data_IF_244467608071
#
_entry.id   IF_244467608071
#
_cell.length_a   1.000
_cell.length_b   1.000
_cell.length_c   1.000
_cell.angle_alpha   90.00
_cell.angle_beta   90.00
_cell.angle_gamma   90.00
#
_symmetry.space_group_name_H-M   'P 1'
#
loop_
_entity.id
_entity.type
_entity.pdbx_description
1 polymer ?
#
# COMPACT_ATOMS: atom_id res chain seq x y z
N UNK A 1 -5.56 -14.13 23.19
CA UNK A 1 -6.87 -14.51 22.32
C UNK A 1 -7.51 -13.11 22.01
N UNK A 2 -7.81 -13.20 20.81
CA UNK A 2 -9.09 -11.82 20.49
C UNK A 2 -10.14 -12.50 20.10
N UNK A 3 -11.57 -11.70 20.78
CA UNK A 3 -13.11 -12.56 20.61
C UNK A 3 -13.49 -11.37 19.80
N UNK A 4 -14.72 -11.91 19.17
CA UNK A 4 -16.02 -11.10 18.83
C UNK A 4 -16.97 -11.01 19.82
N UNK A 5 -17.58 -10.25 19.75
CA UNK A 5 -18.96 -9.91 20.78
C UNK A 5 -20.05 -11.20 20.78
N UNK A 6 -20.04 -12.01 19.75
CA UNK A 6 -20.53 -13.48 19.02
C UNK A 6 -20.31 -14.66 19.90
N UNK A 7 -19.07 -14.64 20.46
CA UNK A 7 -18.29 -15.56 21.06
C UNK A 7 -17.04 -16.03 19.77
N UNK A 8 -16.97 -15.29 18.70
CA UNK A 8 -16.49 -16.51 17.72
C UNK A 8 -15.03 -15.75 18.03
N UNK A 9 -13.95 -16.61 17.65
CA UNK A 9 -12.46 -16.07 17.28
C UNK A 9 -12.72 -15.15 16.71
N UNK A 10 -12.14 -13.80 16.36
CA UNK A 10 -11.22 -12.80 15.42
C UNK A 10 -9.38 -13.12 15.19
N UNK A 11 -9.31 -13.16 16.02
CA UNK A 11 -7.70 -13.62 16.24
C UNK A 11 -6.84 -14.41 17.41
N UNK A 12 -5.96 -15.13 16.89
CA UNK A 12 -4.66 -15.82 18.07
C UNK A 12 -3.24 -14.64 17.77
N UNK A 13 -3.05 -14.64 19.21
CA UNK A 13 -1.36 -13.68 19.49
C UNK A 13 -0.71 -14.94 19.60
N UNK A 14 0.12 -15.11 19.57
CA UNK A 14 1.71 -15.69 20.05
C UNK A 14 2.51 -14.86 19.92
N UNK A 15 2.98 -14.77 21.42
CA UNK A 15 4.12 -13.98 21.66
C UNK A 15 5.30 -14.32 22.00
N UNK A 16 6.63 -13.75 21.84
CA UNK A 16 7.93 -13.89 22.05
C UNK A 16 8.68 -13.30 22.57
N UNK A 17 10.20 -13.83 23.13
CA UNK A 17 10.90 -13.07 24.09
C UNK A 17 10.87 -11.85 23.28
N UNK A 18 11.05 -10.64 23.94
CA UNK A 18 11.76 -9.79 23.23
C UNK A 18 13.15 -9.81 22.47
N UNK A 19 13.79 -9.91 22.96
CA UNK A 19 15.41 -10.53 22.34
C UNK A 19 15.08 -11.34 21.36
N UNK A 20 14.19 -12.00 21.24
CA UNK A 20 13.56 -13.47 20.32
C UNK A 20 12.98 -12.62 18.47
N UNK A 21 13.03 -13.98 18.03
CA UNK A 21 12.65 -13.68 16.94
C UNK A 21 10.93 -13.82 16.69
N UNK A 22 10.67 -13.27 16.40
CA UNK A 22 8.84 -13.28 16.46
C UNK A 22 8.44 -14.33 15.01
N UNK A 23 9.48 -14.23 14.18
CA UNK A 23 8.65 -15.66 13.49
C UNK A 23 9.50 -17.08 14.08
N UNK A 24 9.57 -17.32 14.56
CA UNK A 24 10.09 -18.44 15.81
C UNK A 24 8.56 -19.07 16.43
N UNK A 25 7.44 -18.10 16.18
CA UNK A 25 6.26 -18.40 16.83
C UNK A 25 5.30 -18.79 15.94
N UNK A 26 5.78 -18.35 14.47
CA UNK A 26 4.84 -18.61 13.46
C UNK A 26 4.08 -20.36 13.36
N UNK A 27 4.70 -20.80 13.58
CA UNK A 27 4.17 -22.07 13.62
C UNK A 27 3.31 -22.65 14.49
N UNK A 28 3.05 -22.15 16.07
CA UNK A 28 2.40 -22.20 16.93
C UNK A 28 1.64 -21.35 17.07
N UNK A 29 1.31 -20.48 16.34
CA UNK A 29 0.72 -19.31 16.46
C UNK A 29 -0.46 -20.27 15.37
N UNK A 30 0.32 -20.96 14.20
CA UNK A 30 -0.90 -21.56 13.47
C UNK A 30 -1.43 -22.67 13.98
N UNK A 31 -0.94 -23.46 14.55
CA UNK A 31 -1.35 -24.90 15.33
C UNK A 31 -2.46 -24.02 15.95
N UNK A 32 -2.32 -23.07 16.49
CA UNK A 32 -3.65 -22.59 17.60
C UNK A 32 -4.64 -21.99 16.78
N UNK A 33 -4.39 -21.59 15.72
CA UNK A 33 -5.54 -21.04 15.26
C UNK A 33 -6.16 -22.47 14.31
N UNK A 34 -5.31 -23.56 14.08
CA UNK A 34 -6.58 -25.17 13.55
C UNK A 34 -7.05 -25.25 14.60
N UNK A 35 -6.54 -25.33 15.95
CA UNK A 35 -7.58 -26.12 16.54
C UNK A 35 -8.65 -24.65 17.07
N UNK A 36 -8.14 -23.50 17.07
CA UNK A 36 -10.03 -22.86 17.02
C UNK A 36 -10.99 -22.68 16.04
N UNK A 37 -9.90 -23.23 14.99
CA UNK A 37 -10.99 -23.23 13.79
C UNK A 37 -12.05 -24.60 13.44
N UNK A 38 -11.09 -25.63 13.86
CA UNK A 38 -11.73 -26.75 14.33
C UNK A 38 -12.89 -27.12 15.20
N UNK A 39 -12.73 -25.89 16.56
CA UNK A 39 -13.69 -25.71 17.56
C UNK A 39 -14.87 -24.89 17.10
N UNK A 40 -14.36 -23.88 16.59
CA UNK A 40 -15.30 -22.95 16.27
C UNK A 40 -15.90 -22.52 15.19
N UNK A 41 -15.66 -23.69 14.41
CA UNK A 41 -15.76 -23.28 12.76
C UNK A 41 -15.65 -21.71 11.98
N UNK A 42 -14.85 -21.36 12.67
CA UNK A 42 -14.52 -19.89 11.98
C UNK A 42 -12.72 -19.81 12.53
N UNK A 43 -11.89 -19.84 11.28
CA UNK A 43 -10.61 -19.33 11.04
C UNK A 43 -10.04 -18.05 11.59
N UNK A 44 -9.26 -18.23 12.54
CA UNK A 44 -8.73 -16.66 13.32
C UNK A 44 -7.76 -16.01 12.17
N UNK A 45 -7.83 -14.82 12.53
CA UNK A 45 -6.47 -14.01 11.73
C UNK A 45 -5.02 -14.46 12.93
N UNK A 46 -4.04 -14.78 12.69
CA UNK A 46 -2.98 -15.43 13.03
C UNK A 46 -2.20 -14.06 13.20
N UNK A 47 -1.44 -13.45 14.70
CA UNK A 47 -0.35 -12.65 14.89
C UNK A 47 0.40 -13.29 15.63
N UNK A 48 1.69 -13.11 15.56
CA UNK A 48 2.66 -13.28 16.10
C UNK A 48 3.72 -12.38 16.28
N UNK A 49 4.25 -12.01 17.52
CA UNK A 49 5.06 -10.77 17.85
C UNK A 49 6.57 -11.10 19.13
N UNK A 50 6.80 -10.06 19.35
CA UNK A 50 8.05 -10.16 20.04
C UNK A 50 7.87 -8.89 21.21
N UNK A 51 7.15 -8.31 20.75
CA UNK A 51 6.49 -6.78 21.31
C UNK A 51 7.16 -5.25 20.87
N UNK A 52 8.08 -5.69 19.87
CA UNK A 52 8.13 -4.60 18.88
C UNK A 52 8.06 -4.42 17.02
N UNK A 53 8.24 -5.66 17.15
CA UNK A 53 7.88 -6.21 15.57
C UNK A 53 6.83 -7.22 16.15
N UNK A 54 5.70 -6.59 15.13
CA UNK A 54 4.49 -7.37 15.14
C UNK A 54 4.05 -7.84 13.40
N UNK A 55 3.69 -9.17 13.24
CA UNK A 55 3.34 -10.05 12.05
C UNK A 55 2.07 -10.36 11.98
N UNK A 56 1.20 -10.02 10.81
CA UNK A 56 -0.01 -10.44 10.76
C UNK A 56 0.03 -11.12 9.39
N UNK A 57 -0.68 -12.79 10.05
CA UNK A 57 -0.89 -13.87 8.92
C UNK A 57 -2.49 -14.37 8.99
N UNK A 58 -3.13 -14.10 7.23
CA UNK A 58 -4.15 -14.55 7.09
C UNK A 58 -4.05 -15.62 6.10
N UNK A 59 -3.45 -16.37 6.41
CA UNK A 59 -3.12 -17.68 5.95
C UNK A 59 -4.41 -18.50 4.81
N UNK A 60 -5.88 -18.38 4.83
CA UNK A 60 -6.61 -18.24 3.89
C UNK A 60 -6.74 -17.77 2.40
N UNK A 61 -5.68 -16.07 2.55
CA UNK A 61 -5.98 -15.20 1.82
C UNK A 61 -4.77 -14.46 1.17
N UNK A 62 -3.71 -14.26 2.42
CA UNK A 62 -2.42 -13.74 1.86
C UNK A 62 -1.34 -14.35 2.92
N UNK A 63 -0.12 -13.94 2.21
CA UNK A 63 1.16 -14.75 2.68
C UNK A 63 1.47 -13.46 4.15
N UNK A 64 1.96 -13.36 4.72
CA UNK A 64 2.67 -13.26 6.35
C UNK A 64 2.89 -11.48 6.34
N UNK A 65 2.92 -10.38 7.05
CA UNK A 65 3.42 -9.42 6.63
C UNK A 65 3.62 -8.64 7.52
N UNK A 66 4.32 -7.96 8.37
CA UNK A 66 5.11 -7.14 9.27
C UNK A 66 3.40 -5.54 9.84
N UNK A 67 3.09 -5.47 10.51
CA UNK A 67 2.00 -4.32 10.93
C UNK A 67 2.94 -3.60 11.87
N UNK A 68 2.67 -2.45 11.86
CA UNK A 68 2.54 -1.54 13.32
C UNK A 68 2.36 -1.90 14.37
N UNK A 69 1.08 -2.40 14.73
CA UNK A 69 0.29 -2.46 15.49
C UNK A 69 -0.96 -3.51 15.77
N UNK A 70 -1.43 -4.06 16.25
CA UNK A 70 -2.70 -5.44 16.49
C UNK A 70 -3.99 -3.59 15.65
N UNK A 71 -4.88 -4.70 15.23
CA UNK A 71 -5.98 -3.53 14.41
C UNK A 71 -6.98 -4.23 15.81
N UNK A 72 -8.05 -2.82 15.54
CA UNK A 72 -9.26 -3.22 16.43
C UNK A 72 -10.28 -4.01 16.18
N UNK A 73 -11.11 -3.97 17.09
CA UNK A 73 -11.79 -4.97 16.73
C UNK A 73 -12.91 -5.29 16.13
N UNK A 74 -13.56 -4.17 15.18
CA UNK A 74 -14.12 -3.84 14.20
C UNK A 74 -13.22 -3.84 12.96
N UNK A 75 -11.88 -3.60 13.06
CA UNK A 75 -11.06 -3.95 11.77
C UNK A 75 -10.90 -5.90 11.60
N UNK A 76 -10.99 -6.22 12.49
CA UNK A 76 -11.06 -7.65 12.86
C UNK A 76 -12.21 -8.41 12.26
N UNK A 77 -13.13 -7.96 12.76
CA UNK A 77 -14.67 -8.39 12.19
C UNK A 77 -14.66 -8.09 11.04
N UNK A 78 -14.42 -6.82 10.30
CA UNK A 78 -14.14 -6.80 8.61
C UNK A 78 -13.80 -7.48 7.96
N UNK A 79 -12.33 -7.77 8.72
CA UNK A 79 -11.09 -8.43 7.76
C UNK A 79 -11.77 -10.15 7.66
N UNK A 80 -12.34 -10.89 8.37
CA UNK A 80 -13.18 -12.21 8.74
C UNK A 80 -14.52 -11.92 7.62
N UNK A 81 -15.08 -10.96 7.55
CA UNK A 81 -16.00 -10.75 6.61
C UNK A 81 -15.93 -10.91 5.47
N UNK A 82 -14.93 -9.65 5.13
CA UNK A 82 -14.50 -9.95 3.34
C UNK A 82 -14.17 -11.07 3.22
N UNK A 83 -13.58 -12.37 3.76
CA UNK A 83 -13.50 -13.33 3.49
C UNK A 83 -14.65 -13.99 2.61
N UNK A 84 -16.03 -13.71 2.89
CA UNK A 84 -17.26 -14.06 2.36
C UNK A 84 -17.45 -12.71 1.79
N UNK A 85 -17.47 -11.94 1.70
CA UNK A 85 -18.12 -10.41 1.17
C UNK A 85 -17.55 -10.08 0.13
N UNK A 86 -16.69 -10.66 -0.30
CA UNK A 86 -15.35 -10.55 -1.54
C UNK A 86 -15.93 -10.70 -3.03
N UNK A 87 -16.19 -10.10 -4.00
CA UNK A 87 -16.67 -10.61 -5.11
C UNK A 87 -15.67 -10.28 -6.06
N UNK A 88 -15.16 -11.38 -7.15
CA UNK A 88 -13.88 -11.25 -7.48
C UNK A 88 -14.00 -10.51 -8.64
N UNK A 89 -12.27 -9.62 -8.81
CA UNK A 89 -12.13 -8.24 -9.86
C UNK A 89 -12.55 -8.97 -11.22
N UNK A 90 -12.43 -10.18 -11.53
CA UNK A 90 -12.61 -10.87 -12.97
C UNK A 90 -14.17 -10.55 -13.85
N UNK A 91 -14.99 -10.98 -12.71
CA UNK A 91 -16.29 -11.27 -12.47
C UNK A 91 -17.49 -9.49 -12.36
N UNK A 92 -16.87 -8.58 -12.25
CA UNK A 92 -16.91 -7.60 -12.25
C UNK A 92 -16.57 -6.31 -13.96
N UNK A 93 -17.54 -5.66 -14.11
CA UNK A 93 -16.87 -5.08 -15.62
C UNK A 93 -16.44 -3.95 -14.86
N UNK A 94 -15.43 -3.47 -15.73
CA UNK A 94 -14.79 -1.96 -15.33
C UNK A 94 -15.57 -0.84 -16.18
N UNK A 95 -16.36 0.30 -15.32
CA UNK A 95 -16.86 1.49 -15.96
C UNK A 95 -15.95 2.04 -17.53
N UNK A 96 -16.86 2.17 -18.47
CA UNK A 96 -16.34 1.95 -19.56
C UNK A 96 -16.65 3.74 -19.98
N UNK A 97 -17.21 4.56 -19.14
CA UNK A 97 -17.76 5.63 -18.67
C UNK A 97 -16.66 6.79 -18.59
N UNK A 98 -16.12 5.50 -17.42
CA UNK A 98 -14.56 5.81 -16.71
C UNK A 98 -13.00 5.74 -18.19
N UNK A 99 -13.49 4.74 -18.43
CA UNK A 99 -12.35 4.23 -19.10
C UNK A 99 -12.70 3.71 -20.29
N UNK A 100 -11.99 4.70 -21.34
CA UNK A 100 -13.12 3.83 -22.70
C UNK A 100 -11.75 3.50 -23.79
N UNK A 101 -10.44 3.05 -23.48
CA UNK A 101 -9.20 2.55 -24.08
C UNK A 101 -8.57 1.41 -23.43
N UNK A 102 -8.27 0.76 -24.51
CA UNK A 102 -8.25 -0.78 -24.46
C UNK A 102 -7.36 -1.11 -23.20
N UNK A 103 -6.12 -0.18 -23.21
CA UNK A 103 -5.23 -0.64 -22.83
C UNK A 103 -4.73 0.04 -21.35
N UNK A 104 -5.95 0.62 -21.09
CA UNK A 104 -6.46 1.40 -19.58
C UNK A 104 -7.04 0.14 -19.28
N UNK A 105 -7.98 -0.55 -19.90
CA UNK A 105 -8.45 -1.68 -19.15
C UNK A 105 -7.83 -2.66 -19.04
N UNK A 106 -7.12 -3.63 -19.85
CA UNK A 106 -6.31 -4.42 -19.76
C UNK A 106 -5.25 -4.01 -18.81
N UNK A 107 -4.75 -2.78 -18.74
CA UNK A 107 -3.90 -2.75 -17.09
C UNK A 107 -4.54 -2.44 -15.69
N UNK A 108 -5.71 -2.55 -15.66
CA UNK A 108 -6.63 -2.73 -14.75
C UNK A 108 -7.26 -4.77 -14.22
N UNK A 109 -6.95 -5.03 -14.99
CA UNK A 109 -7.31 -6.40 -15.21
C UNK A 109 -6.15 -6.93 -15.06
N UNK A 110 -4.91 -6.76 -15.46
CA UNK A 110 -3.24 -7.64 -14.94
C UNK A 110 -3.28 -6.85 -14.02
N UNK A 111 -3.72 -5.56 -13.23
CA UNK A 111 -3.66 -5.80 -11.45
C UNK A 111 -4.42 -5.89 -10.40
N UNK A 112 -5.70 -6.39 -11.19
CA UNK A 112 -6.41 -6.94 -10.47
C UNK A 112 -6.26 -8.57 -10.37
N UNK A 113 -6.28 -9.08 -11.57
CA UNK A 113 -5.15 -10.51 -11.65
C UNK A 113 -4.38 -10.46 -10.16
N UNK A 114 -3.36 -9.60 -10.77
CA UNK A 114 -1.97 -9.41 -9.75
C UNK A 114 -2.48 -9.75 -8.40
N UNK A 115 -3.42 -8.66 -7.74
CA UNK A 115 -4.19 -8.56 -6.42
C UNK A 115 -4.83 -10.39 -5.83
N UNK A 116 -5.85 -10.63 -7.34
CA UNK A 116 -6.47 -11.71 -6.74
C UNK A 116 -5.89 -13.58 -6.74
N UNK A 117 -5.38 -13.60 -7.95
CA UNK A 117 -4.22 -15.00 -8.18
C UNK A 117 -3.44 -14.88 -7.87
N UNK A 118 -2.21 -13.82 -7.67
CA UNK A 118 -0.85 -13.62 -7.27
C UNK A 118 -0.76 -13.30 -5.95
N UNK A 119 -1.58 -13.03 -4.86
CA UNK A 119 -1.65 -12.36 -3.96
C UNK A 119 -0.88 -11.46 -3.40
N UNK A 120 -0.75 -10.77 -4.77
CA UNK A 120 0.05 -9.56 -4.10
C UNK A 120 -0.50 -8.39 -3.69
N UNK A 121 0.14 -7.53 -3.02
CA UNK A 121 -0.26 -6.56 -2.33
C UNK A 121 0.22 -4.75 -3.25
N UNK A 122 1.46 -5.21 -4.07
CA UNK A 122 2.15 -3.93 -4.66
C UNK A 122 2.08 -4.12 -6.04
N UNK A 123 1.51 -3.20 -6.97
CA UNK A 123 1.57 -3.38 -8.33
C UNK A 123 2.39 -2.16 -8.78
N UNK A 124 3.35 -2.10 -9.97
CA UNK A 124 3.83 -1.03 -10.07
C UNK A 124 3.46 -0.96 -12.06
N UNK A 125 2.79 0.42 -12.12
CA UNK A 125 2.40 0.61 -13.34
C UNK A 125 2.76 1.78 -14.26
N UNK A 126 3.07 1.21 -15.26
CA UNK A 126 4.04 1.85 -16.52
C UNK A 126 3.67 2.80 -17.57
N UNK A 127 3.17 4.03 -17.49
CA UNK A 127 2.17 4.15 -19.04
C UNK A 127 3.19 5.92 -19.15
N UNK A 128 3.02 5.98 -20.48
CA UNK A 128 3.22 7.54 -21.08
C UNK A 128 2.36 8.50 -20.67
N UNK A 129 3.41 9.62 -20.40
CA UNK A 129 2.78 10.76 -20.20
C UNK A 129 1.18 11.11 -21.05
N UNK A 130 0.61 11.56 -20.92
CA UNK A 130 -0.68 11.95 -21.54
C UNK A 130 -1.98 10.66 -21.69
N UNK A 131 -1.44 9.68 -21.24
CA UNK A 131 -2.16 8.09 -21.28
C UNK A 131 -3.55 8.22 -20.37
N UNK A 132 -3.77 8.97 -19.90
CA UNK A 132 -4.70 9.74 -18.84
C UNK A 132 -4.54 8.73 -17.42
N UNK A 133 -3.27 8.30 -17.02
CA UNK A 133 -3.07 7.81 -15.37
C UNK A 133 -4.26 8.00 -14.84
N UNK A 134 -4.59 8.79 -14.44
CA UNK A 134 -5.55 9.19 -13.30
C UNK A 134 -6.74 9.10 -13.83
N UNK A 135 -7.67 9.01 -14.73
CA UNK A 135 -8.57 8.34 -15.41
C UNK A 135 -8.90 6.55 -14.86
N UNK A 136 -7.34 6.23 -15.37
CA UNK A 136 -7.07 4.31 -15.07
C UNK A 136 -6.86 4.53 -13.41
N UNK A 137 -6.14 5.17 -12.63
CA UNK A 137 -6.44 5.02 -10.97
C UNK A 137 -7.91 5.03 -10.93
N UNK A 138 -8.54 6.34 -11.18
CA UNK A 138 -9.84 6.17 -10.53
C UNK A 138 -10.84 5.14 -10.74
N UNK A 139 -11.03 4.70 -11.77
CA UNK A 139 -11.53 3.31 -12.53
C UNK A 139 -10.84 2.04 -11.37
N UNK A 140 -9.66 2.08 -11.07
CA UNK A 140 -9.04 0.95 -10.47
C UNK A 140 -9.97 0.66 -9.10
N UNK A 141 -9.97 2.13 -8.46
CA UNK A 141 -10.15 2.43 -7.05
C UNK A 141 -11.36 1.87 -7.45
N UNK A 142 -12.92 2.19 -7.99
CA UNK A 142 -14.01 2.66 -7.96
C UNK A 142 -13.96 0.20 -8.18
N UNK A 143 -13.80 0.01 -9.41
CA UNK A 143 -13.36 -1.51 -9.18
C UNK A 143 -13.32 -2.42 -7.91
N UNK A 144 -12.22 -1.73 -6.83
CA UNK A 144 -11.69 -2.48 -5.92
C UNK A 144 -12.83 -2.05 -4.57
N UNK A 145 -12.99 -0.81 -4.79
CA UNK A 145 -14.57 -0.51 -4.11
C UNK A 145 -15.51 -1.43 -4.47
N UNK A 146 -15.52 -1.73 -5.41
CA UNK A 146 -17.37 -2.38 -5.74
C UNK A 146 -16.99 -4.02 -5.27
N UNK A 147 -15.84 -4.06 -5.61
CA UNK A 147 -15.33 -5.72 -5.18
C UNK A 147 -15.69 -5.93 -3.68
N UNK A 148 -15.62 -5.01 -2.86
CA UNK A 148 -15.25 -4.73 -1.26
C UNK A 148 -13.94 -4.93 -1.27
N UNK A 149 -13.02 -5.08 -1.62
CA UNK A 149 -11.62 -5.00 -1.28
C UNK A 149 -10.78 -4.22 -0.65
N UNK A 150 -11.57 -3.43 -0.75
CA UNK A 150 -10.81 -1.75 -0.26
C UNK A 150 -11.77 -0.82 0.21
N UNK A 151 -11.68 -0.33 1.71
CA UNK A 151 -12.79 0.43 2.40
C UNK A 151 -12.19 2.17 2.35
N UNK A 152 -11.08 2.55 1.94
CA UNK A 152 -10.60 3.87 1.97
C UNK A 152 -9.34 3.35 0.91
N UNK A 153 -8.79 4.70 0.04
CA UNK A 153 -8.09 4.81 -0.75
C UNK A 153 -7.37 5.95 -0.63
N UNK A 154 -6.26 5.92 -0.77
CA UNK A 154 -5.59 7.19 -0.47
C UNK A 154 -4.80 7.44 -2.06
N UNK A 155 -4.67 8.56 -2.29
CA UNK A 155 -3.79 9.09 -3.12
C UNK A 155 -3.19 10.09 -2.83
N UNK A 156 -1.99 9.72 -3.46
CA UNK A 156 -0.74 10.66 -3.21
C UNK A 156 -0.08 11.39 -4.88
N UNK A 157 0.21 12.71 -4.48
CA UNK A 157 0.72 13.51 -5.42
C UNK A 157 2.02 14.08 -4.96
N UNK A 158 3.00 14.48 -5.37
CA UNK A 158 4.22 15.50 -5.18
C UNK A 158 3.37 16.71 -5.08
N UNK A 159 2.96 17.65 -5.92
CA UNK A 159 2.90 19.01 -6.07
C UNK A 159 0.60 19.10 -5.56
N UNK A 160 0.68 19.98 -5.09
CA UNK A 160 -0.48 20.32 -4.48
C UNK A 160 -1.58 20.89 -6.01
N UNK A 161 -0.99 21.24 -7.23
CA UNK A 161 -2.04 21.28 -8.60
C UNK A 161 -2.51 19.78 -8.67
N UNK A 162 -1.59 18.67 -8.78
CA UNK A 162 -1.91 17.42 -9.19
C UNK A 162 -2.70 17.16 -8.30
N UNK A 163 -2.77 17.34 -6.69
CA UNK A 163 -3.79 16.78 -6.03
C UNK A 163 -5.16 17.37 -6.39
N UNK A 164 -5.45 18.49 -6.38
CA UNK A 164 -6.71 19.40 -7.10
C UNK A 164 -7.11 18.76 -8.61
N UNK A 165 -6.04 18.59 -9.54
CA UNK A 165 -6.47 17.89 -10.56
C UNK A 165 -6.93 16.33 -10.43
N UNK A 166 -6.69 15.75 -9.30
CA UNK A 166 -7.27 14.37 -8.78
C UNK A 166 -8.12 14.32 -8.15
N UNK A 167 -8.68 15.37 -7.25
CA UNK A 167 -10.31 15.45 -6.52
C UNK A 167 -10.90 15.76 -7.58
N UNK A 168 -10.58 16.72 -7.94
CA UNK A 168 -11.57 17.38 -9.66
C UNK A 168 -12.31 16.05 -10.40
N UNK A 169 -11.29 15.23 -10.85
CA UNK A 169 -11.33 13.69 -11.66
C UNK A 169 -12.18 12.89 -10.66
N UNK A 170 -11.91 12.51 -9.60
CA UNK A 170 -12.55 11.50 -8.72
C UNK A 170 -13.55 12.15 -8.61
N UNK A 171 -14.32 13.40 -8.35
CA UNK A 171 -15.86 13.70 -8.26
C UNK A 171 -16.52 13.80 -9.72
N UNK A 172 -15.80 13.97 -10.75
CA UNK A 172 -16.21 13.95 -12.26
C UNK A 172 -16.87 12.31 -12.02
N UNK A 173 -15.68 11.25 -12.17
CA UNK A 173 -15.79 9.91 -12.39
C UNK A 173 -16.39 9.44 -11.24
N UNK A 174 -16.45 9.42 -9.89
CA UNK A 174 -16.92 8.69 -8.73
C UNK A 174 -17.41 9.86 -7.79
N UNK A 175 -18.68 10.40 -8.44
CA UNK A 175 -19.55 11.23 -6.83
C UNK A 175 -19.62 10.69 -5.99
N UNK A 176 -19.69 9.25 -6.40
CA UNK A 176 -20.60 8.56 -4.34
C UNK A 176 -19.35 8.11 -3.39
N UNK A 177 -18.14 8.41 -3.91
CA UNK A 177 -16.68 8.16 -3.60
C UNK A 177 -16.14 9.50 -2.14
N UNK A 178 -16.80 10.41 -2.17
CA UNK A 178 -16.74 11.80 -1.87
C UNK A 178 -15.26 12.06 -1.20
N UNK A 179 -14.45 12.35 -2.35
CA UNK A 179 -12.91 12.45 -2.64
C UNK A 179 -13.17 13.65 -1.52
N UNK A 180 -12.03 13.69 -0.16
CA UNK A 180 -11.56 14.71 0.63
C UNK A 180 -10.31 14.54 0.45
N UNK A 181 -10.09 16.37 0.48
CA UNK A 181 -8.49 16.53 0.26
C UNK A 181 -8.08 17.32 1.51
N UNK A 182 -7.22 16.10 1.92
CA UNK A 182 -6.63 16.19 3.24
C UNK A 182 -5.41 17.65 3.50
N UNK A 183 -5.42 18.83 1.84
CA UNK A 183 -4.74 19.96 2.23
C UNK A 183 -5.24 21.16 2.61
N UNK A 184 -7.40 20.89 2.51
CA UNK A 184 -7.92 21.98 2.76
C UNK A 184 -8.70 21.64 3.73
N UNK A 185 -9.44 20.23 3.65
CA UNK A 185 -10.41 19.66 4.46
C UNK A 185 -9.62 19.08 5.29
N UNK A 186 -10.37 19.08 6.73
CA UNK A 186 -9.54 18.37 8.07
C UNK A 186 -9.89 16.94 8.01
N UNK A 187 -10.53 16.12 9.53
CA UNK A 187 -10.53 14.96 9.45
C UNK A 187 -11.53 14.70 9.49
N UNK A 188 -12.05 15.10 7.83
CA UNK A 188 -13.67 13.90 7.61
C UNK A 188 -13.22 13.10 7.36
N UNK A 189 -14.57 12.03 7.28
CA UNK A 189 -14.39 10.63 7.17
C UNK A 189 -14.95 10.64 5.72
N UNK A 190 -14.22 9.83 4.79
CA UNK A 190 -14.41 10.05 3.17
C UNK A 190 -13.82 8.06 3.20
N UNK A 191 -13.96 8.27 1.78
CA UNK A 191 -13.83 6.83 0.79
C UNK A 191 -12.96 7.12 0.03
N UNK A 192 -12.30 8.03 0.01
CA UNK A 192 -10.84 8.54 -0.90
C UNK A 192 -10.79 9.96 -0.23
N UNK A 193 -9.12 9.67 -0.32
CA UNK A 193 -8.43 10.72 0.26
C UNK A 193 -7.61 11.07 -0.60
N UNK A 194 -7.17 12.14 -0.70
CA UNK A 194 -5.91 13.12 -1.93
C UNK A 194 -4.96 13.42 -0.96
N UNK A 195 -3.57 13.67 -0.87
CA UNK A 195 -3.06 14.50 -0.30
C UNK A 195 -1.35 14.68 -0.82
N UNK A 196 -0.72 15.48 -0.75
CA UNK A 196 0.76 15.54 -1.22
C UNK A 196 1.59 14.39 0.08
N UNK A 197 2.55 14.29 -0.80
CA UNK A 197 3.94 13.55 0.48
C UNK A 197 4.37 14.40 1.35
N UNK A 198 4.41 15.63 1.66
CA UNK A 198 4.49 16.85 2.62
C UNK A 198 3.47 16.76 3.77
N UNK A 199 2.34 16.66 3.11
CA UNK A 199 1.28 16.96 4.41
C UNK A 199 1.36 15.81 4.92
N UNK A 200 1.38 14.49 4.24
CA UNK A 200 1.31 13.23 5.26
C UNK A 200 2.39 12.86 5.88
N UNK A 201 3.12 13.22 5.62
CA UNK A 201 4.52 13.15 6.84
C UNK A 201 4.17 13.79 7.77
N UNK A 202 3.62 15.07 8.00
CA UNK A 202 3.90 15.91 8.75
C UNK A 202 2.70 15.46 9.69
N UNK A 203 1.44 15.08 9.17
CA UNK A 203 0.29 14.70 10.28
C UNK A 203 0.67 13.38 11.03
N UNK A 204 2.03 12.40 10.12
CA UNK A 204 2.37 11.13 10.75
C UNK A 204 3.20 11.39 11.70
N UNK A 205 3.83 12.66 11.65
CA UNK A 205 4.86 12.99 12.94
C UNK A 205 4.07 13.59 13.75
N UNK A 206 3.25 14.17 14.05
CA UNK A 206 1.98 14.81 14.75
C UNK A 206 1.19 13.93 15.88
N UNK A 207 1.10 13.03 14.97
CA UNK A 207 0.01 11.74 15.80
C UNK A 207 0.73 11.15 16.94
N UNK A 208 2.62 11.00 16.25
CA UNK A 208 3.25 10.39 17.50
C UNK A 208 3.79 11.64 18.28
N UNK A 209 3.38 12.71 18.28
CA UNK A 209 3.86 13.71 19.15
C UNK A 209 2.56 13.88 20.28
N UNK A 210 1.52 13.52 19.70
CA UNK A 210 0.22 13.67 20.81
C UNK A 210 -0.19 12.38 21.20
N UNK A 211 1.01 11.20 22.54
CA UNK A 211 0.29 10.64 22.97
C UNK A 211 -0.30 11.65 24.74
N UNK A 212 -0.83 11.39 25.01
CA UNK A 212 -1.67 11.72 26.09
C UNK A 212 -0.17 11.78 27.25
N UNK A 213 0.39 12.66 27.91
CA UNK A 213 0.77 12.33 29.12
C UNK A 213 -0.45 12.06 30.16
N UNK A 214 -0.51 11.07 30.32
CA UNK A 214 -0.64 10.30 31.47
C UNK A 214 -0.29 10.72 32.63
N UNK A 215 -1.02 12.03 32.97
CA UNK A 215 -0.62 12.42 34.50
C UNK A 215 -1.26 12.16 35.40
N UNK A 216 -0.30 11.41 36.09
CA UNK A 216 -0.69 11.04 37.97
C UNK A 216 0.12 10.06 38.37
N UNK A 217 1.28 9.69 38.58
CA UNK A 217 1.81 8.91 39.38
C UNK A 217 3.32 9.69 39.35
N UNK A 218 3.58 9.85 40.92
CA UNK A 218 4.69 10.70 41.10
C UNK A 218 6.20 9.99 41.15
N UNK A 219 7.14 11.17 40.95
CA UNK A 219 8.26 10.71 41.53
C UNK A 219 9.54 9.65 40.54
N UNK A 220 9.46 11.10 39.73
CA UNK A 220 11.37 10.50 39.82
C UNK A 220 11.88 10.11 38.42
N UNK A 221 13.09 11.13 38.18
CA UNK A 221 14.03 11.24 36.42
C UNK A 221 13.79 11.29 35.42
N UNK A 222 13.79 12.40 35.11
CA UNK A 222 14.14 13.30 33.77
C UNK A 222 15.84 13.02 33.16
N UNK A 223 15.89 12.60 32.07
CA UNK A 223 17.09 12.82 31.38
C UNK A 223 16.55 13.31 29.96
N UNK A 224 16.57 14.83 30.07
CA UNK A 224 17.12 15.59 29.06
C UNK A 224 18.51 15.50 29.16
N UNK A 225 19.78 15.34 28.33
CA UNK A 225 20.61 16.09 28.00
C UNK A 225 20.83 16.41 25.79
N UNK A 226 20.98 17.74 25.95
CA UNK A 226 21.62 18.57 24.87
C UNK A 226 23.07 18.89 24.75
N UNK A 227 23.84 18.13 24.05
CA UNK A 227 24.87 18.63 23.11
C UNK A 227 26.12 18.75 24.05
N UNK A 228 26.87 18.14 23.69
CA UNK A 228 28.18 19.12 23.19
C UNK A 228 29.38 18.13 23.11
N UNK A 229 30.00 17.66 22.02
CA UNK A 229 31.29 17.73 21.89
C UNK A 229 31.89 17.89 20.65
N UNK A 230 32.17 18.85 20.38
CA UNK A 230 32.95 18.57 18.73
C UNK A 230 34.14 17.83 18.96
N UNK A 231 34.36 17.28 17.85
CA UNK A 231 35.18 16.90 16.35
C UNK A 231 34.91 16.20 15.39
N UNK A 232 35.54 16.88 14.30
CA UNK A 232 35.74 16.76 13.27
C UNK A 232 37.18 16.03 13.24
N UNK A 233 36.82 14.68 12.56
CA UNK A 233 37.39 13.92 12.53
C UNK A 233 37.52 13.28 11.24
N UNK A 234 38.17 13.52 9.89
CA UNK A 234 38.67 13.50 8.47
C UNK A 234 39.48 12.07 8.70
N UNK A 235 39.04 11.25 7.97
CA UNK A 235 39.78 9.94 7.22
C UNK A 235 39.13 9.61 5.83
N UNK A 236 39.63 9.27 4.76
CA UNK A 236 40.56 9.55 3.92
C UNK A 236 41.43 8.12 3.56
N UNK A 237 40.42 7.25 2.42
CA UNK A 237 41.23 6.32 1.76
C UNK A 237 40.67 5.81 0.85
N UNK A 238 40.51 6.09 -0.35
CA UNK A 238 41.21 5.90 -1.18
C UNK A 238 40.83 4.24 -1.38
N UNK A 239 41.20 4.08 -3.28
CA UNK A 239 40.69 4.70 -4.66
C UNK A 239 40.78 3.47 -5.49
N UNK A 240 40.01 3.31 -6.30
CA UNK A 240 39.93 2.81 -7.65
C UNK A 240 39.07 3.99 -8.57
N UNK A 241 39.60 4.86 -9.55
CA UNK A 241 39.35 5.59 -10.53
C UNK A 241 38.50 5.37 -11.45
N UNK A 242 37.72 6.14 -12.30
CA UNK A 242 37.70 6.29 -13.57
C UNK A 242 36.90 7.89 -13.49
N UNK A 243 37.20 8.56 -14.08
CA UNK A 243 37.38 10.24 -14.85
C UNK A 243 35.88 10.62 -15.48
N UNK A 244 35.21 11.49 -15.30
CA UNK A 244 34.90 12.64 -15.42
C UNK A 244 33.71 12.57 -16.95
N UNK A 245 32.72 12.76 -16.64
CA UNK A 245 32.13 13.29 -18.04
C UNK A 245 31.27 13.83 -17.50
N UNK A 246 30.56 15.53 -17.54
CA UNK A 246 30.03 16.49 -17.10
C UNK A 246 28.51 16.28 -18.69
N UNK A 247 27.46 16.22 -18.32
CA UNK A 247 26.82 16.54 -19.67
C UNK A 247 25.32 17.39 -18.94
N UNK A 248 25.62 18.34 -18.81
CA UNK A 248 24.03 18.89 -18.65
C UNK A 248 22.76 18.54 -19.85
N UNK A 249 21.32 18.37 -19.53
CA UNK A 249 20.76 17.82 -20.06
C UNK A 249 19.43 17.73 -19.63
N UNK A 250 18.63 18.86 -19.45
CA UNK A 250 16.64 18.81 -19.35
C UNK A 250 16.05 17.91 -18.52
N UNK A 251 14.73 18.65 -18.19
CA UNK A 251 14.35 18.19 -16.83
C UNK A 251 12.82 17.67 -16.93
N UNK A 252 12.87 16.49 -17.21
CA UNK A 252 11.82 15.28 -16.93
C UNK A 252 11.46 14.30 -16.29
N UNK A 253 11.55 14.17 -15.47
CA UNK A 253 10.83 12.51 -14.76
C UNK A 253 10.76 12.53 -13.45
N UNK A 254 9.17 12.57 -13.30
CA UNK A 254 8.42 12.46 -12.09
C UNK A 254 8.02 10.96 -12.13
N UNK A 255 8.70 10.25 -11.53
CA UNK A 255 8.46 8.58 -11.14
C UNK A 255 7.19 8.78 -10.19
N UNK A 256 6.02 8.26 -10.86
CA UNK A 256 4.48 7.83 -9.50
C UNK A 256 4.80 6.82 -9.12
N UNK A 257 4.85 6.89 -8.03
CA UNK A 257 4.93 5.76 -6.77
C UNK A 257 3.54 5.38 -6.40
N UNK A 258 2.39 4.74 -7.14
CA UNK A 258 1.84 4.13 -6.47
C UNK A 258 1.33 3.73 -5.27
N UNK A 259 1.81 3.97 -4.05
CA UNK A 259 2.06 3.35 -2.63
C UNK A 259 0.64 3.48 -1.90
N UNK A 260 -0.16 1.79 -1.94
CA UNK A 260 -1.51 1.76 -1.37
C UNK A 260 -0.72 2.13 -0.07
N UNK A 261 -1.41 2.91 0.59
CA UNK A 261 -0.72 3.12 1.94
C UNK A 261 -1.80 1.75 2.70
N UNK A 262 -0.57 0.73 3.22
CA UNK A 262 -0.79 -0.56 4.22
C UNK A 262 0.20 0.09 4.69
N UNK A 263 0.45 0.08 6.41
CA UNK A 263 1.55 0.59 6.88
C UNK A 263 2.80 -0.42 6.58
N UNK A 264 4.01 0.03 6.26
CA UNK A 264 5.56 -0.95 6.01
C UNK A 264 6.39 -0.02 6.24
N UNK A 265 7.05 0.08 7.31
CA UNK A 265 8.34 0.74 7.58
C UNK A 265 9.39 -0.06 6.72
N UNK A 266 10.82 0.46 6.94
CA UNK A 266 12.03 0.51 6.01
C UNK A 266 12.60 -0.77 6.40
N UNK A 267 12.95 -2.27 5.44
CA UNK A 267 14.43 -3.03 5.76
C UNK A 267 14.36 -3.41 4.42
N UNK A 268 15.73 -2.78 3.56
CA UNK A 268 15.81 -3.61 2.43
C UNK A 268 15.85 -5.09 2.47
N UNK A 269 15.40 -5.69 1.72
CA UNK A 269 16.08 -6.83 0.97
C UNK A 269 15.63 -7.14 -0.30
N UNK A 270 16.39 -7.27 -1.86
CA UNK A 270 16.04 -7.40 -2.65
C UNK A 270 15.19 -8.39 -3.18
N UNK A 271 13.92 -8.21 -4.15
CA UNK A 271 13.11 -9.29 -4.29
C UNK A 271 12.35 -9.15 -5.52
N UNK A 272 12.26 -9.77 -6.45
CA UNK A 272 12.33 -9.22 -8.28
C UNK A 272 10.74 -8.53 -8.11
N UNK A 273 11.27 -7.31 -8.45
CA UNK A 273 9.84 -6.48 -9.05
C UNK A 273 9.59 -7.24 -10.53
N UNK A 274 8.98 -8.53 -10.93
CA UNK A 274 7.94 -8.38 -11.96
C UNK A 274 7.82 -7.37 -12.67
N UNK A 275 8.54 -6.54 -13.79
CA UNK A 275 7.61 -5.74 -14.68
C UNK A 275 6.62 -5.98 -15.26
N UNK A 276 5.34 -5.85 -14.94
CA UNK A 276 4.18 -6.08 -15.68
C UNK A 276 4.34 -4.86 -17.04
N UNK A 277 4.38 -5.34 -18.54
CA UNK A 277 4.26 -4.69 -19.60
C UNK A 277 5.39 -3.66 -19.77
N UNK A 278 6.55 -4.49 -20.96
CA UNK A 278 7.04 -3.80 -21.47
C UNK A 278 6.35 -3.48 -23.70
N UNK A 279 6.16 -1.63 -23.29
CA UNK A 279 5.42 -1.35 -25.06
C UNK A 279 6.43 -1.03 -25.66
N UNK A 280 6.90 -2.24 -26.34
CA UNK A 280 7.24 -1.83 -27.70
C UNK A 280 7.09 -3.17 -29.13
N UNK A 281 6.15 -2.86 -29.40
CA UNK A 281 5.70 -3.63 -30.72
C UNK A 281 6.19 -2.47 -31.81
N UNK A 282 7.21 -1.80 -32.01
CA UNK A 282 7.51 -1.40 -33.37
C UNK A 282 7.86 -2.47 -34.39
N UNK A 283 7.02 -3.02 -35.49
CA UNK A 283 7.52 -3.84 -36.59
C UNK A 283 6.30 -3.24 -37.50
N UNK A 284 7.01 -2.87 -38.28
CA UNK A 284 6.73 -2.43 -39.89
C UNK A 284 5.14 -2.44 -40.70
N UNK A 285 5.11 -0.59 -40.28
CA UNK A 285 4.74 -0.63 -42.27
C UNK A 285 6.17 -0.46 -42.99
N UNK A 286 6.16 -1.59 -43.96
CA UNK A 286 6.79 -1.39 -45.17
C UNK A 286 5.82 -2.05 -46.11
N UNK A 287 5.24 -1.37 -46.43
CA UNK A 287 4.70 -1.37 -48.48
C UNK A 287 5.76 -1.31 -48.80
N UNK A 288 6.05 -2.13 -50.24
CA UNK A 288 5.88 -1.60 -51.33
C UNK A 288 4.76 -2.48 -52.53
N UNK A 289 4.40 -1.62 -53.13
CA UNK A 289 3.75 -1.72 -54.67
C UNK A 289 4.65 -2.63 -55.11
N UNK A 290 3.66 -2.40 -56.18
CA UNK A 290 3.96 -3.15 -57.76
C UNK A 290 2.51 -4.33 -58.32
N UNK A 291 2.26 -3.72 -58.77
CA UNK A 291 1.97 -4.13 -60.67
C UNK A 291 1.41 -5.47 -61.32
N UNK A 292 0.68 -5.86 -62.00
CA UNK A 292 0.57 -6.08 -63.11
C UNK A 292 0.27 -7.84 -62.99
N UNK A 293 -0.81 -8.12 -63.61
CA UNK A 293 -0.69 -9.11 -65.07
C UNK A 293 -1.74 -10.36 -65.43
N UNK A 294 -2.71 -9.96 -66.01
CA UNK A 294 -3.55 -11.32 -66.77
C UNK A 294 -4.55 -11.35 -65.75
#
# INVERSE_FOLDING_TARGET
>A
MLWGNDGLPFAVVEAKKSMGSPLAGQQQAKLYADCLAEMTGQRPLIYYSNGYDHWLWDDAQAPPRSVQGFHTKDELARMIQRRTTKVSLADLPIADEIVERYYQKRAIRAIGEHFEADKQRRALVVMATGASKTRTVVALADLLMRANLVKRVLFLADRQELVKQAVNAFKTHLPDSAPVNLLTEGDVDGRVYVSTYQTMMARSTRSAATAPAVSGWGTSIWWSSTRRTGRCIASIGASSTTSIRCWWGSPSRLRFLLRCLIPADMTARAASTKSIAGLTDARRLNRPGFLGGS
#
